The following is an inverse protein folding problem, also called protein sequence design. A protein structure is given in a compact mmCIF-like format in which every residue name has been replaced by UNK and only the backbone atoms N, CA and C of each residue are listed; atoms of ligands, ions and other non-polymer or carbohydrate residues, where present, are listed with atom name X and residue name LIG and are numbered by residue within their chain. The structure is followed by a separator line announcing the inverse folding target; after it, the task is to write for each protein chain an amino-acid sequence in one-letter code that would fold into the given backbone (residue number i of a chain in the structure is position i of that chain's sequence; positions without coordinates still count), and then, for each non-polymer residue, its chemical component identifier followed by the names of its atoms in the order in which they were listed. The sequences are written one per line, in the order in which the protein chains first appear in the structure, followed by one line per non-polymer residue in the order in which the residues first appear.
data_IF_210656650060
#
_entry.id   IF_210656650060
#
_cell.length_a   1.000
_cell.length_b   1.000
_cell.length_c   1.000
_cell.angle_alpha   90.00
_cell.angle_beta   90.00
_cell.angle_gamma   90.00
#
_symmetry.space_group_name_H-M   'P 1'
#
loop_
_entity.id
_entity.type
_entity.pdbx_description
1 polymer ?
#
# COMPACT_ATOMS: atom_id res chain seq x y z
N UNK A 1 5.49 -12.67 26.73
CA UNK A 1 4.75 -11.65 26.30
C UNK A 1 3.89 -12.70 24.86
N UNK A 2 3.00 -13.36 25.08
CA UNK A 2 2.23 -14.19 23.77
C UNK A 2 2.75 -13.99 22.77
N UNK A 3 3.49 -14.71 22.03
CA UNK A 3 3.89 -14.98 20.76
C UNK A 3 2.75 -14.30 19.57
N UNK A 4 1.67 -14.81 20.14
CA UNK A 4 0.38 -13.90 19.13
C UNK A 4 0.07 -12.38 19.29
N UNK A 5 0.34 -11.93 20.28
CA UNK A 5 0.21 -10.27 20.43
C UNK A 5 1.64 -9.45 20.08
N UNK A 6 2.34 -10.29 20.31
CA UNK A 6 4.07 -9.74 19.32
C UNK A 6 3.77 -9.92 17.91
N UNK A 7 3.26 -10.96 17.17
CA UNK A 7 2.98 -10.89 15.73
C UNK A 7 2.06 -9.60 15.05
N UNK A 8 1.20 -9.97 15.51
CA UNK A 8 0.16 -8.79 15.36
C UNK A 8 0.72 -7.30 15.74
N UNK A 9 1.29 -7.01 17.04
CA UNK A 9 1.87 -5.75 16.63
C UNK A 9 2.97 -5.08 15.32
N UNK A 10 3.68 -6.24 14.97
CA UNK A 10 4.48 -5.83 14.21
C UNK A 10 3.62 -6.25 12.68
N UNK A 11 2.49 -6.84 12.13
CA UNK A 11 1.75 -6.23 11.13
C UNK A 11 1.21 -4.85 11.12
N UNK A 12 0.66 -4.78 12.45
CA UNK A 12 0.24 -3.46 12.72
C UNK A 12 0.85 -2.34 12.12
N UNK A 13 2.17 -2.15 12.88
CA UNK A 13 3.32 -1.34 12.60
C UNK A 13 3.60 -1.49 11.22
N UNK A 14 3.72 -2.45 10.53
CA UNK A 14 3.90 -2.54 8.90
C UNK A 14 2.93 -1.63 8.32
N UNK A 15 1.35 -2.28 8.36
CA UNK A 15 0.37 -1.26 7.68
C UNK A 15 0.07 -0.28 8.46
N UNK A 16 0.35 0.40 8.98
CA UNK A 16 0.59 1.73 9.78
C UNK A 16 1.53 2.51 9.29
N UNK A 17 2.56 1.73 8.78
CA UNK A 17 3.61 2.38 7.95
C UNK A 17 3.26 2.88 6.36
N UNK A 18 2.31 1.85 5.58
CA UNK A 18 1.51 2.15 4.47
C UNK A 18 0.54 2.99 4.63
N UNK A 19 -0.07 3.41 5.83
CA UNK A 19 -1.18 4.21 5.95
C UNK A 19 -0.82 5.69 6.06
N UNK A 20 0.34 5.73 6.88
CA UNK A 20 1.02 7.23 6.86
C UNK A 20 1.55 7.53 5.39
N UNK A 21 2.57 6.28 4.92
CA UNK A 21 3.18 7.24 3.56
C UNK A 21 1.95 7.19 2.58
N UNK A 22 0.72 6.94 2.66
CA UNK A 22 -0.58 7.46 1.79
C UNK A 22 -0.96 8.08 2.23
N UNK A 23 -1.18 8.55 3.69
CA UNK A 23 -1.37 9.67 4.14
C UNK A 23 -0.58 11.04 3.29
N UNK A 24 0.49 10.75 3.61
CA UNK A 24 1.46 12.14 2.96
C UNK A 24 1.25 11.87 1.97
N UNK A 25 1.35 11.27 0.96
CA UNK A 25 0.69 11.06 -0.69
C UNK A 25 -0.32 11.95 -0.99
N UNK A 26 -1.82 11.84 -0.47
CA UNK A 26 -2.85 12.63 -0.56
C UNK A 26 -2.74 14.05 0.47
N UNK A 27 -1.91 14.48 1.11
CA UNK A 27 -1.44 15.64 1.66
C UNK A 27 -0.58 16.72 0.45
N UNK A 28 0.22 15.82 -0.04
CA UNK A 28 1.20 16.35 -1.17
C UNK A 28 0.25 16.35 -2.40
N UNK A 29 -0.93 15.37 -2.76
CA UNK A 29 -1.35 15.82 -4.13
C UNK A 29 -2.16 16.74 -3.49
N UNK A 30 -2.59 17.02 -2.71
CA UNK A 30 -3.83 18.16 -2.29
C UNK A 30 -2.74 19.54 -2.30
N UNK A 31 -1.76 19.73 -1.95
CA UNK A 31 -0.85 20.90 -1.99
C UNK A 31 -0.29 21.29 -3.67
N UNK A 32 -0.25 19.75 -4.46
CA UNK A 32 0.23 20.14 -5.92
C UNK A 32 -0.82 21.06 -7.11
N UNK A 33 -0.41 21.71 -7.46
CA UNK A 33 -1.33 22.23 -8.43
C UNK A 33 -0.22 21.93 -10.20
N UNK A 34 -0.90 21.86 -10.92
CA UNK A 34 -0.78 21.62 -12.75
C UNK A 34 0.82 22.24 -13.00
N UNK A 35 0.87 23.15 -12.09
CA UNK A 35 2.34 23.90 -12.81
C UNK A 35 3.66 23.05 -11.63
N UNK A 36 3.14 23.09 -10.23
CA UNK A 36 4.18 21.93 -10.19
C UNK A 36 4.34 20.56 -10.04
N UNK A 37 3.17 19.67 -11.01
CA UNK A 37 3.31 18.91 -11.41
C UNK A 37 4.42 18.66 -12.27
N UNK A 38 4.62 19.87 -13.19
CA UNK A 38 5.41 19.47 -14.52
C UNK A 38 6.82 19.92 -13.81
N UNK A 39 6.91 21.00 -12.85
CA UNK A 39 8.48 21.13 -12.18
C UNK A 39 8.99 20.18 -11.64
N UNK A 40 7.86 19.28 -10.81
CA UNK A 40 8.33 17.92 -10.24
C UNK A 40 8.75 16.85 -11.25
N UNK A 41 7.81 16.50 -12.09
CA UNK A 41 8.49 15.95 -13.14
C UNK A 41 9.62 15.97 -14.01
N UNK A 42 9.82 17.89 -14.46
CA UNK A 42 10.96 18.44 -14.95
C UNK A 42 12.41 18.00 -13.75
N UNK A 43 12.46 18.03 -13.24
CA UNK A 43 12.82 17.48 -11.54
C UNK A 43 13.98 16.30 -11.66
N UNK A 44 12.46 15.58 -11.65
CA UNK A 44 12.55 13.55 -11.54
C UNK A 44 13.59 13.59 -12.52
N UNK A 45 13.17 14.10 -14.00
CA UNK A 45 13.32 13.47 -15.02
C UNK A 45 14.87 13.72 -15.58
N UNK A 46 15.13 15.21 -15.01
CA UNK A 46 16.67 15.70 -14.39
C UNK A 46 17.42 15.01 -13.66
N UNK A 47 17.18 14.74 -12.27
CA UNK A 47 17.92 14.36 -11.54
C UNK A 47 17.84 12.76 -11.51
N UNK A 48 17.23 11.88 -12.08
CA UNK A 48 17.22 10.49 -12.33
C UNK A 48 17.88 10.26 -13.53
N UNK A 49 18.24 11.60 -14.52
CA UNK A 49 18.78 11.40 -15.76
C UNK A 49 17.81 9.96 -16.62
N UNK A 50 16.90 10.39 -16.56
CA UNK A 50 15.55 9.78 -17.26
C UNK A 50 15.74 10.25 -18.40
N UNK A 51 15.98 9.59 -19.75
CA UNK A 51 16.20 10.23 -21.34
C UNK A 51 14.53 11.00 -21.23
N UNK A 52 14.07 12.19 -21.88
CA UNK A 52 12.67 12.28 -22.23
C UNK A 52 12.24 11.81 -23.12
N UNK A 53 13.34 10.98 -24.04
CA UNK A 53 12.82 10.44 -25.00
C UNK A 53 12.07 8.88 -24.68
N UNK A 54 12.49 8.60 -23.64
CA UNK A 54 11.64 6.96 -23.20
C UNK A 54 10.31 7.42 -22.55
N UNK A 55 9.58 6.20 -22.65
CA UNK A 55 8.13 6.31 -22.37
C UNK A 55 7.69 6.49 -21.05
N UNK A 56 8.52 6.42 -19.84
CA UNK A 56 8.53 6.96 -18.58
C UNK A 56 8.38 8.72 -18.47
N UNK A 57 9.59 8.62 -19.27
CA UNK A 57 9.73 10.31 -19.06
C UNK A 57 9.02 11.35 -19.66
N UNK A 58 8.56 11.02 -21.22
CA UNK A 58 7.60 11.59 -21.88
C UNK A 58 5.74 11.59 -21.39
N UNK A 59 5.92 10.19 -20.64
CA UNK A 59 4.23 10.45 -20.40
C UNK A 59 4.50 10.51 -18.99
N UNK A 60 5.31 11.20 -18.22
CA UNK A 60 4.78 11.71 -16.69
C UNK A 60 4.28 12.87 -17.39
N UNK A 61 5.58 13.69 -18.35
CA UNK A 61 5.17 15.19 -18.37
C UNK A 61 3.71 15.77 -19.04
N UNK A 62 3.43 14.28 -19.94
CA UNK A 62 1.92 14.62 -20.53
C UNK A 62 1.08 14.43 -19.89
N UNK A 63 1.08 13.30 -18.97
CA UNK A 63 0.09 12.85 -18.04
C UNK A 63 0.05 14.58 -17.32
N UNK A 64 1.31 15.81 -16.11
CA UNK A 64 0.88 16.75 -15.88
C UNK A 64 0.62 17.66 -16.62
N UNK A 65 0.24 17.43 -17.74
CA UNK A 65 -0.19 18.77 -18.48
C UNK A 65 -1.46 18.24 -18.97
N UNK A 66 -2.07 17.33 -18.76
CA UNK A 66 -3.70 16.71 -18.95
C UNK A 66 -4.56 16.64 -17.43
N UNK A 67 -3.65 16.27 -16.43
CA UNK A 67 -4.24 16.09 -15.67
C UNK A 67 -5.27 17.44 -14.91
N UNK A 68 -6.18 17.37 -14.45
CA UNK A 68 -6.90 18.29 -13.93
C UNK A 68 -7.06 18.70 -12.89
N UNK A 69 -6.68 20.10 -12.35
CA UNK A 69 -7.50 19.86 -10.55
C UNK A 69 -8.18 19.10 -9.72
N UNK A 70 -9.68 19.21 -10.64
CA UNK A 70 -10.85 18.16 -10.08
C UNK A 70 -9.91 16.34 -10.04
N UNK A 71 -9.21 16.43 -10.80
CA UNK A 71 -8.66 14.69 -10.69
C UNK A 71 -7.34 14.47 -9.80
N UNK A 72 -7.29 15.48 -9.73
CA UNK A 72 -5.78 15.73 -8.38
C UNK A 72 -7.16 15.78 -7.00
N UNK A 73 -7.82 15.97 -7.32
CA UNK A 73 -8.88 16.11 -5.62
C UNK A 73 -8.93 14.69 -5.41
N UNK A 74 -9.89 14.03 -6.52
CA UNK A 74 -10.23 12.92 -6.56
C UNK A 74 -9.09 11.61 -6.20
N UNK A 75 -7.78 12.25 -6.59
CA UNK A 75 -7.14 11.25 -6.56
C UNK A 75 -6.50 11.49 -4.92
N UNK A 76 -6.32 12.82 -4.34
CA UNK A 76 -6.14 12.51 -3.06
C UNK A 76 -7.11 12.65 -2.27
N UNK A 77 -8.81 12.45 -2.30
CA UNK A 77 -9.46 11.54 -1.71
C UNK A 77 -9.49 10.34 -2.19
N UNK A 78 -9.11 9.95 -2.77
CA UNK A 78 -9.54 8.25 -3.18
C UNK A 78 -7.83 7.78 -1.90
N UNK A 79 -6.95 8.21 -2.16
CA UNK A 79 -5.80 8.02 -1.55
C UNK A 79 -5.46 8.07 0.09
N UNK A 80 -6.76 9.38 0.37
CA UNK A 80 -6.83 9.48 1.67
C UNK A 80 -7.52 8.61 2.32
N UNK A 81 -8.67 8.23 1.63
CA UNK A 81 -9.43 7.49 2.09
C UNK A 81 -8.82 5.77 2.50
N UNK A 82 -8.44 5.45 1.57
CA UNK A 82 -7.04 4.48 1.51
C UNK A 82 -6.25 4.31 2.69
N UNK A 83 -6.04 5.37 3.10
CA UNK A 83 -5.21 5.86 3.80
C UNK A 83 -5.81 5.90 5.22
N UNK A 84 -6.74 6.03 5.74
CA UNK A 84 -7.88 6.10 6.72
C UNK A 84 -7.90 4.34 7.07
N UNK A 85 -7.94 3.83 6.08
CA UNK A 85 -9.24 2.41 6.13
C UNK A 85 -7.15 1.84 6.34
N UNK A 86 -6.48 1.78 6.26
CA UNK A 86 -4.95 1.11 6.69
C UNK A 86 -4.43 1.47 8.00
N UNK A 87 -4.90 3.08 8.48
CA UNK A 87 -4.37 3.28 9.94
C UNK A 87 -5.62 2.94 10.96
N UNK A 88 -7.52 2.35 10.51
CA UNK A 88 -8.16 1.58 11.46
C UNK A 88 -7.89 0.09 11.30
N UNK A 89 -7.70 -0.27 10.33
CA UNK A 89 -6.58 -1.67 10.35
C UNK A 89 -5.55 -2.02 11.42
N UNK A 90 -4.80 -0.98 11.02
CA UNK A 90 -3.47 -1.45 11.98
C UNK A 90 -3.95 -1.07 13.39
N UNK A 91 -4.56 -0.14 13.84
CA UNK A 91 -5.23 0.14 15.18
C UNK A 91 -5.87 -0.69 15.40
N UNK A 92 -6.81 -1.47 14.90
CA UNK A 92 -7.74 -2.56 15.36
C UNK A 92 -6.20 -3.97 15.30
N UNK A 93 -5.69 -4.37 14.45
CA UNK A 93 -4.54 -5.22 14.79
C UNK A 93 -4.11 -4.66 16.01
N UNK A 94 -3.51 -3.76 16.54
CA UNK A 94 -2.53 -3.39 17.69
C UNK A 94 -3.58 -3.85 18.85
N UNK A 95 -5.08 -3.60 18.64
CA UNK A 95 -5.85 -3.81 20.04
C UNK A 95 -6.05 -5.29 19.91
N UNK A 96 -5.93 -6.02 18.76
CA UNK A 96 -6.52 -7.05 19.14
C UNK A 96 -8.06 -7.37 18.66
N UNK A 97 -8.62 -6.63 18.09
CA UNK A 97 -9.83 -6.84 17.37
C UNK A 97 -10.36 -8.12 16.42
N UNK A 98 -10.87 -9.07 16.24
CA UNK A 98 -11.29 -10.15 15.49
C UNK A 98 -11.53 -9.60 14.20
N UNK A 99 -12.40 -8.30 13.84
CA UNK A 99 -12.66 -8.39 12.72
C UNK A 99 -11.67 -7.84 11.92
N UNK A 100 -10.50 -7.19 11.79
CA UNK A 100 -9.68 -6.55 11.78
C UNK A 100 -8.38 -7.61 11.30
N UNK A 101 -8.52 -8.98 11.95
CA UNK A 101 -7.72 -9.99 12.01
C UNK A 101 -8.08 -10.09 10.23
N UNK A 102 -9.34 -10.58 10.37
CA UNK A 102 -9.98 -11.11 8.91
C UNK A 102 -10.04 -10.04 7.49
N UNK A 103 -10.18 -8.62 8.24
CA UNK A 103 -9.80 -7.89 6.94
C UNK A 103 -8.48 -7.74 6.71
N UNK A 104 -7.81 -7.41 7.49
CA UNK A 104 -6.11 -8.13 6.93
C UNK A 104 -5.55 -9.21 6.34
N UNK A 105 -5.92 -10.08 6.63
CA UNK A 105 -5.89 -11.67 5.57
C UNK A 105 -6.67 -10.95 4.23
N UNK A 106 -7.93 -10.89 4.16
CA UNK A 106 -8.40 -10.39 3.18
C UNK A 106 -7.62 -9.23 2.42
N UNK A 107 -7.42 -8.09 3.01
CA UNK A 107 -6.83 -7.26 1.98
C UNK A 107 -5.17 -7.60 1.57
N UNK A 108 -4.69 -8.16 2.42
CA UNK A 108 -3.37 -9.19 2.21
C UNK A 108 -3.35 -10.24 0.97
N UNK A 109 -4.51 -10.67 1.10
CA UNK A 109 -4.85 -11.62 0.44
C UNK A 109 -4.92 -11.42 -1.34
N UNK A 110 -5.66 -10.21 -1.62
CA UNK A 110 -5.87 -9.66 -2.62
C UNK A 110 -4.68 -9.36 -3.39
N UNK A 111 -3.94 -9.00 -2.67
CA UNK A 111 -2.30 -8.87 -3.11
C UNK A 111 -1.86 -9.79 -3.78
N UNK A 112 -1.83 -11.00 -3.70
CA UNK A 112 -0.81 -11.99 -4.12
C UNK A 112 -1.40 -12.34 -5.80
N UNK A 113 -2.83 -12.36 -6.11
CA UNK A 113 -2.93 -12.12 -7.52
C UNK A 113 -2.48 -11.02 -8.46
N UNK A 114 -2.63 -10.08 -8.14
CA UNK A 114 -1.95 -8.95 -8.60
C UNK A 114 -0.01 -9.00 -8.99
N UNK A 115 0.26 -9.22 -7.93
CA UNK A 115 1.52 -9.61 -8.15
C UNK A 115 2.20 -10.75 -8.88
N UNK A 116 1.26 -11.48 -8.94
CA UNK A 116 2.03 -13.16 -9.37
C UNK A 116 1.43 -12.84 -11.15
N UNK A 117 0.61 -12.14 -11.84
CA UNK A 117 0.17 -11.41 -12.58
C UNK A 117 1.23 -10.70 -13.56
N UNK A 118 1.57 -9.73 -12.45
CA UNK A 118 3.13 -8.58 -12.79
C UNK A 118 4.49 -9.49 -13.04
N UNK A 119 4.84 -10.31 -12.12
CA UNK A 119 5.61 -11.32 -12.15
C UNK A 119 5.91 -12.08 -13.51
N UNK A 120 4.70 -13.12 -13.89
CA UNK A 120 4.38 -13.60 -14.84
C UNK A 120 5.02 -12.67 -16.14
N UNK A 121 4.40 -11.56 -16.14
CA UNK A 121 4.95 -10.83 -17.39
C UNK A 121 6.51 -9.91 -17.23
N UNK A 122 7.02 -9.32 -15.74
CA UNK A 122 8.54 -9.16 -16.00
C UNK A 122 8.56 -9.24 -14.43
N UNK A 123 9.92 -9.90 -14.65
CA UNK A 123 10.42 -10.03 -12.82
C UNK A 123 11.13 -8.57 -12.84
N UNK A 124 10.45 -8.44 -11.41
CA UNK A 124 11.34 -7.01 -10.42
C UNK A 124 11.55 -7.64 -8.95
N UNK A 125 13.00 -7.37 -8.54
CA UNK A 125 13.34 -7.39 -7.39
C UNK A 125 12.53 -6.83 -6.28
N UNK A 126 11.88 -5.70 -6.83
CA UNK A 126 11.38 -4.76 -6.25
C UNK A 126 9.24 -5.66 -5.79
N UNK A 127 9.18 -6.41 -6.47
CA UNK A 127 7.86 -7.00 -6.75
C UNK A 127 7.91 -8.08 -6.15
N UNK A 128 9.04 -9.03 -6.43
CA UNK A 128 9.61 -10.09 -5.31
C UNK A 128 9.65 -10.27 -3.81
N UNK A 129 9.64 -8.74 -3.32
CA UNK A 129 10.17 -8.66 -2.06
C UNK A 129 8.48 -8.34 -1.40
N UNK A 130 8.12 -7.41 -2.20
CA UNK A 130 6.68 -7.16 -1.62
C UNK A 130 5.72 -8.05 -1.79
N UNK A 131 5.97 -9.61 -2.45
CA UNK A 131 5.16 -10.73 -2.68
C UNK A 131 5.64 -11.24 -2.18
N UNK A 132 6.53 -11.54 -1.35
CA UNK A 132 7.08 -12.28 -0.33
C UNK A 132 6.53 -11.68 1.09
N UNK A 133 6.63 -10.59 1.12
CA UNK A 133 5.79 -9.73 2.86
C UNK A 133 4.89 -9.92 3.04
N UNK A 134 3.67 -9.82 1.64
CA UNK A 134 2.44 -9.69 1.28
C UNK A 134 1.90 -11.40 1.66
N UNK A 135 2.99 -12.50 1.29
CA UNK A 135 2.84 -14.05 1.18
C UNK A 135 2.92 -14.48 2.84
N UNK A 136 3.94 -13.79 3.44
CA UNK A 136 4.08 -14.12 4.84
C UNK A 136 3.04 -13.59 5.80
N UNK A 137 2.44 -12.22 5.69
CA UNK A 137 1.38 -11.79 6.45
C UNK A 137 0.39 -12.65 5.97
N UNK A 138 -0.59 -13.44 5.22
CA UNK A 138 -1.37 -14.06 4.80
C UNK A 138 -1.12 -15.18 6.05
N UNK A 139 -0.13 -15.70 5.38
CA UNK A 139 0.35 -17.29 6.26
C UNK A 139 0.29 -17.24 7.48
N UNK A 140 0.66 -16.28 8.31
CA UNK A 140 0.72 -15.70 9.54
C UNK A 140 -0.80 -15.40 9.82
N UNK A 141 -1.76 -14.74 9.24
CA UNK A 141 -3.20 -14.16 9.32
C UNK A 141 -3.71 -15.27 9.49
N UNK A 142 -3.36 -16.20 8.23
CA UNK A 142 -4.56 -17.31 8.22
C UNK A 142 -4.39 -18.33 9.40
N UNK A 143 -2.95 -19.13 9.58
CA UNK A 143 -2.76 -19.41 11.09
C UNK A 143 -3.13 -18.97 12.56
N UNK A 144 -2.92 -17.70 12.22
CA UNK A 144 -3.26 -17.08 13.66
C UNK A 144 -4.85 -17.81 14.09
N UNK A 145 -5.92 -17.16 13.09
CA UNK A 145 -7.01 -17.42 12.40
C UNK A 145 -7.81 -18.82 12.85
N UNK A 146 -7.11 -19.78 12.29
CA UNK A 146 -7.06 -21.20 12.02
C UNK A 146 -6.96 -21.75 13.72
N UNK A 147 -5.60 -21.15 14.42
CA UNK A 147 -5.47 -21.45 15.64
C UNK A 147 -6.50 -21.25 16.82
N UNK A 148 -7.37 -19.86 16.56
CA UNK A 148 -7.91 -19.51 17.46
C UNK A 148 -9.52 -19.94 16.76
N UNK A 149 -10.09 -20.61 15.89
CA UNK A 149 -11.13 -21.39 15.78
C UNK A 149 -10.92 -22.90 15.98
N UNK A 150 -9.93 -23.34 16.19
CA UNK A 150 -9.76 -24.79 17.16
C UNK A 150 -9.88 -24.81 18.57
N UNK A 151 -9.16 -23.44 19.06
CA UNK A 151 -9.19 -23.39 20.64
C UNK A 151 -10.31 -22.98 21.42
N UNK A 152 -11.42 -22.18 20.37
CA UNK A 152 -12.68 -21.96 20.64
C UNK A 152 -14.02 -23.34 20.24
N UNK A 153 -13.64 -24.28 19.91
CA UNK A 153 -13.85 -25.35 19.58
C UNK A 153 -13.53 -26.81 20.72
N UNK A 154 -12.34 -26.44 21.81
CA UNK A 154 -11.90 -27.32 22.57
C UNK A 154 -12.94 -26.79 24.13
N UNK A 155 -13.20 -25.86 24.41
CA UNK A 155 -13.85 -24.54 25.41
C UNK A 155 -15.26 -25.18 25.01
#
# INVERSE_FOLDING_TARGET
MNQRTAGLKWIALFEASKGTLALMVAVGLHQVTGATLTHLSEEIVMHLHLNPANFLGGDLIKLSDTVTPTQLTLMALGVGSYAVIRLVEAFGLWHGYTWTEWFSLFSSGVYLPFELVHMWHQISWVGVVIFMINLIIVAYMTRLIYRKHKQKSII
#
